data_IF_562772689366
#
_entry.id   IF_562772689366
#
_cell.length_a   1.000
_cell.length_b   1.000
_cell.length_c   1.000
_cell.angle_alpha   90.00
_cell.angle_beta   90.00
_cell.angle_gamma   90.00
#
_symmetry.space_group_name_H-M   'P 1'
#
loop_
_entity.id
_entity.type
_entity.pdbx_description
1 polymer ?
#
# COMPACT_ATOMS: atom_id res chain seq x y z
N UNK A 1 7.40 65.75 -76.30
CA UNK A 1 6.61 65.34 -74.40
C UNK A 1 7.78 63.95 -74.24
N UNK A 2 8.45 64.11 -73.81
CA UNK A 2 8.95 64.15 -72.26
C UNK A 2 8.34 63.24 -71.01
N UNK A 3 9.69 62.51 -70.58
CA UNK A 3 9.52 61.90 -69.36
C UNK A 3 8.70 60.89 -68.57
N UNK A 4 9.39 59.80 -68.76
CA UNK A 4 9.68 58.49 -67.90
C UNK A 4 9.38 58.66 -66.21
N UNK A 5 9.93 57.44 -65.54
CA UNK A 5 9.03 56.19 -65.23
C UNK A 5 8.09 56.50 -63.39
N UNK A 6 8.14 55.00 -63.19
CA UNK A 6 7.87 54.67 -61.12
C UNK A 6 7.33 53.30 -60.98
N UNK A 7 7.93 53.10 -60.41
CA UNK A 7 7.50 51.61 -59.16
C UNK A 7 7.13 50.40 -59.80
N UNK A 8 8.36 49.55 -60.00
CA UNK A 8 7.84 47.87 -59.03
C UNK A 8 7.81 47.96 -57.27
N UNK A 9 6.71 47.29 -57.16
CA UNK A 9 6.95 46.66 -55.90
C UNK A 9 6.72 45.15 -55.66
N UNK A 10 7.91 44.67 -55.08
CA UNK A 10 8.24 43.53 -54.53
C UNK A 10 7.49 42.75 -53.89
N UNK A 11 7.16 41.11 -54.46
CA UNK A 11 6.59 40.42 -52.69
C UNK A 11 7.40 38.92 -53.74
N UNK A 12 8.04 38.78 -52.59
CA UNK A 12 8.97 37.65 -52.69
C UNK A 12 8.70 37.06 -51.50
N UNK A 13 7.83 35.58 -51.84
CA UNK A 13 7.39 34.62 -50.96
C UNK A 13 8.37 33.66 -51.11
N UNK A 14 9.02 33.31 -49.99
CA UNK A 14 10.08 32.46 -49.19
C UNK A 14 8.98 31.06 -48.70
N UNK A 15 8.97 30.30 -49.99
CA UNK A 15 8.78 28.66 -49.75
C UNK A 15 9.82 27.96 -48.45
N UNK A 16 9.91 28.32 -47.37
CA UNK A 16 10.70 27.53 -46.83
C UNK A 16 10.47 26.13 -46.72
N UNK A 17 11.10 25.21 -47.26
CA UNK A 17 11.32 23.66 -47.24
C UNK A 17 11.55 23.48 -45.96
N UNK A 18 10.90 23.00 -44.80
CA UNK A 18 11.59 22.31 -43.78
C UNK A 18 11.50 20.47 -43.92
N UNK A 19 12.73 20.44 -44.20
CA UNK A 19 13.38 18.83 -44.57
C UNK A 19 13.32 18.14 -42.91
N UNK A 20 12.62 17.99 -42.40
CA UNK A 20 12.05 17.35 -41.21
C UNK A 20 12.74 15.94 -41.03
N UNK A 21 13.70 15.96 -40.42
CA UNK A 21 14.80 14.28 -40.46
C UNK A 21 14.08 13.77 -39.73
N UNK A 22 12.91 12.79 -40.29
CA UNK A 22 12.06 11.65 -39.32
C UNK A 22 13.40 10.73 -39.16
N UNK A 23 13.65 11.27 -37.78
CA UNK A 23 14.70 10.36 -36.59
C UNK A 23 13.92 9.29 -36.56
N UNK A 24 13.80 8.04 -37.29
CA UNK A 24 13.99 6.56 -36.86
C UNK A 24 14.32 6.17 -35.52
N UNK A 25 13.37 6.68 -34.29
CA UNK A 25 13.27 6.23 -33.51
C UNK A 25 13.14 4.29 -33.08
N UNK A 26 14.07 4.10 -33.61
CA UNK A 26 14.91 2.90 -33.74
C UNK A 26 14.86 2.82 -31.84
N UNK A 27 14.06 1.79 -31.15
CA UNK A 27 14.46 1.55 -29.62
C UNK A 27 15.45 0.42 -29.75
N UNK A 28 16.30 1.62 -29.08
CA UNK A 28 17.83 0.84 -28.69
C UNK A 28 17.61 -0.67 -28.26
N UNK A 29 17.87 -1.68 -28.24
CA UNK A 29 18.12 -3.20 -27.32
C UNK A 29 18.57 -3.21 -26.74
N UNK A 30 18.73 -2.29 -25.67
CA UNK A 30 19.76 -2.08 -24.42
C UNK A 30 19.42 -1.55 -23.00
N UNK A 31 18.16 -1.53 -23.03
CA UNK A 31 18.36 -1.46 -21.56
C UNK A 31 18.17 -2.83 -20.93
N UNK A 32 19.67 -3.45 -20.82
CA UNK A 32 19.40 -4.13 -19.71
C UNK A 32 19.05 -3.61 -18.58
N UNK A 33 18.05 -4.17 -18.21
CA UNK A 33 17.65 -4.53 -16.60
C UNK A 33 18.56 -5.11 -15.57
N UNK A 34 19.44 -4.40 -15.30
CA UNK A 34 20.32 -4.93 -14.18
C UNK A 34 19.12 -5.65 -13.03
N UNK A 35 19.57 -6.80 -13.16
CA UNK A 35 18.99 -7.40 -11.82
C UNK A 35 19.66 -7.44 -10.51
N UNK A 36 18.35 -5.83 -9.89
CA UNK A 36 19.17 -5.97 -8.90
C UNK A 36 18.31 -6.70 -7.60
N UNK A 37 18.55 -7.90 -7.11
CA UNK A 37 17.97 -8.31 -6.23
C UNK A 37 18.74 -7.87 -4.76
N UNK A 38 19.71 -7.55 -4.56
CA UNK A 38 19.86 -7.12 -2.68
C UNK A 38 18.66 -6.45 -1.90
N UNK A 39 18.44 -6.15 -1.16
CA UNK A 39 17.23 -5.43 -0.53
C UNK A 39 16.20 -6.28 -0.36
N UNK A 40 15.82 -7.14 -0.77
CA UNK A 40 14.43 -7.41 -1.91
C UNK A 40 13.84 -8.48 -0.76
N UNK A 41 12.70 -9.05 -1.00
CA UNK A 41 12.35 -10.03 -0.06
C UNK A 41 11.03 -10.52 -0.76
N UNK A 42 10.95 -11.72 -1.26
CA UNK A 42 9.99 -12.52 -2.37
C UNK A 42 8.70 -14.00 -1.49
N UNK A 43 8.44 -13.66 -1.91
CA UNK A 43 7.12 -15.23 -1.36
C UNK A 43 7.01 -15.62 -2.70
N UNK A 44 7.68 -17.19 -2.13
CA UNK A 44 7.36 -18.11 -3.57
C UNK A 44 5.69 -18.28 -3.78
N UNK A 45 5.30 -18.44 -5.02
CA UNK A 45 3.82 -18.32 -5.69
C UNK A 45 3.87 -19.56 -6.22
N UNK A 46 4.62 -20.33 -7.27
CA UNK A 46 4.45 -21.71 -7.82
C UNK A 46 6.04 -22.51 -8.06
N UNK A 47 5.90 -23.39 -7.70
CA UNK A 47 7.01 -24.40 -8.19
C UNK A 47 6.40 -25.44 -9.69
N UNK A 48 6.90 -24.39 -11.12
CA UNK A 48 7.03 -24.09 -12.07
C UNK A 48 6.75 -25.89 -12.80
N UNK A 49 7.48 -26.51 -12.34
CA UNK A 49 8.32 -27.76 -13.38
C UNK A 49 7.15 -29.52 -12.67
N UNK A 50 6.10 -28.82 -11.43
CA UNK A 50 5.55 -29.80 -10.42
C UNK A 50 3.89 -29.72 -10.88
N UNK A 51 2.95 -30.68 -10.42
CA UNK A 51 1.58 -30.34 -10.29
C UNK A 51 1.19 -30.39 -9.12
N UNK A 52 2.52 -29.82 -7.98
CA UNK A 52 1.77 -29.77 -6.58
C UNK A 52 1.94 -28.61 -6.38
N UNK A 53 0.65 -28.44 -5.87
CA UNK A 53 0.36 -27.19 -4.67
C UNK A 53 0.94 -27.01 -3.97
N UNK A 54 1.21 -25.82 -3.77
CA UNK A 54 1.83 -25.46 -2.12
C UNK A 54 1.17 -26.09 -0.92
N UNK A 55 1.47 -26.18 -0.15
CA UNK A 55 0.85 -26.91 1.55
C UNK A 55 0.22 -25.60 2.14
N UNK A 56 -1.13 -25.35 2.17
CA UNK A 56 -1.69 -24.95 2.66
C UNK A 56 -1.37 -24.14 4.35
N UNK A 57 -1.42 -22.79 4.47
CA UNK A 57 -0.42 -22.77 6.10
C UNK A 57 0.46 -22.71 6.20
N UNK A 58 1.56 -23.04 4.98
CA UNK A 58 3.28 -22.53 4.88
C UNK A 58 3.46 -21.55 4.06
N UNK A 59 4.45 -20.86 4.23
CA UNK A 59 4.78 -19.91 3.72
C UNK A 59 5.91 -19.75 3.22
N UNK A 60 6.78 -19.64 2.14
CA UNK A 60 8.15 -20.04 2.02
C UNK A 60 8.63 -18.98 1.12
N UNK A 61 9.59 -18.33 2.05
CA UNK A 61 10.49 -16.90 1.70
C UNK A 61 11.56 -17.49 1.36
N UNK A 62 12.06 -16.01 0.32
CA UNK A 62 13.61 -15.87 -0.24
C UNK A 62 13.69 -14.19 -0.35
N UNK A 63 14.76 -13.57 0.81
CA UNK A 63 15.29 -12.70 1.35
C UNK A 63 17.05 -12.31 0.58
N UNK A 64 17.01 -11.42 0.06
CA UNK A 64 18.23 -11.58 -0.90
C UNK A 64 19.36 -10.95 -0.02
N UNK A 65 20.21 -10.24 0.77
CA UNK A 65 21.46 -9.24 1.23
C UNK A 65 22.01 -9.25 0.12
N UNK A 66 23.27 -8.73 0.56
CA UNK A 66 24.61 -8.10 -0.86
C UNK A 66 24.67 -9.65 -1.40
N UNK A 67 25.11 -10.52 -0.37
CA UNK A 67 25.91 -11.44 -0.64
C UNK A 67 25.48 -12.76 -0.25
N UNK A 68 24.55 -12.73 1.07
CA UNK A 68 23.79 -13.92 1.43
C UNK A 68 21.68 -13.59 0.99
N UNK A 69 21.93 -14.91 0.81
CA UNK A 69 20.05 -15.30 0.89
C UNK A 69 20.01 -15.97 2.45
N UNK A 70 18.64 -15.64 2.88
CA UNK A 70 17.58 -16.15 3.39
C UNK A 70 16.50 -16.37 3.62
N UNK A 71 15.22 -17.39 4.06
CA UNK A 71 13.72 -16.96 4.09
C UNK A 71 13.59 -18.05 5.37
N UNK A 72 12.17 -18.85 4.71
CA UNK A 72 11.43 -19.77 5.29
C UNK A 72 11.01 -21.00 4.11
N UNK A 73 11.66 -22.08 4.75
CA UNK A 73 11.27 -23.38 3.31
C UNK A 73 9.87 -23.97 3.69
N UNK A 74 9.07 -23.14 4.48
CA UNK A 74 7.54 -23.62 5.57
C UNK A 74 7.62 -24.13 6.62
N UNK A 75 8.74 -25.30 6.90
CA UNK A 75 8.86 -25.62 8.23
C UNK A 75 9.88 -24.88 8.70
N UNK A 76 11.05 -24.80 8.18
CA UNK A 76 12.52 -24.44 8.60
C UNK A 76 13.20 -23.39 8.26
N UNK A 77 13.97 -22.80 8.82
CA UNK A 77 15.00 -21.54 8.30
C UNK A 77 15.96 -21.97 7.22
N UNK A 78 16.17 -21.20 6.49
CA UNK A 78 17.27 -21.74 5.44
C UNK A 78 18.02 -20.62 5.54
N UNK A 79 19.47 -20.72 4.99
CA UNK A 79 20.29 -19.39 4.94
C UNK A 79 21.07 -20.28 3.45
N UNK A 80 21.98 -19.19 2.44
CA UNK A 80 22.96 -19.61 2.10
C UNK A 80 23.59 -18.48 1.24
N UNK A 81 25.00 -18.34 0.33
CA UNK A 81 25.73 -17.50 -0.12
C UNK A 81 25.16 -17.70 -1.52
N UNK A 82 25.11 -16.00 -2.54
CA UNK A 82 24.77 -16.40 -3.71
C UNK A 82 25.78 -15.73 -3.95
N UNK A 83 26.22 -15.71 -5.42
CA UNK A 83 26.81 -14.66 -6.48
C UNK A 83 25.87 -14.46 -7.48
N UNK A 84 26.11 -12.92 -7.88
CA UNK A 84 24.90 -12.53 -8.95
C UNK A 84 25.82 -12.20 -10.44
N UNK A 85 26.03 -12.48 -11.38
CA UNK A 85 26.13 -11.41 -12.39
C UNK A 85 25.57 -11.07 -14.02
N UNK A 86 25.27 -10.05 -14.08
CA UNK A 86 24.14 -9.77 -14.80
C UNK A 86 23.05 -10.71 -14.51
N UNK A 87 22.52 -11.65 -14.78
CA UNK A 87 20.91 -12.33 -14.79
C UNK A 87 21.77 -14.26 -14.67
N UNK A 88 22.86 -14.12 -14.46
CA UNK A 88 23.44 -15.59 -13.93
C UNK A 88 23.66 -15.53 -12.44
N UNK A 89 22.80 -15.98 -12.02
CA UNK A 89 22.81 -16.54 -10.29
C UNK A 89 23.41 -18.07 -10.03
N UNK A 90 24.44 -17.85 -8.88
CA UNK A 90 24.44 -19.48 -8.58
C UNK A 90 24.02 -19.21 -7.04
N UNK A 91 23.25 -19.79 -6.12
CA UNK A 91 23.38 -20.21 -5.46
C UNK A 91 23.93 -21.26 -4.36
N UNK A 92 24.88 -20.88 -3.34
CA UNK A 92 25.66 -22.07 -3.01
C UNK A 92 25.61 -22.06 -1.12
N UNK A 93 26.43 -23.11 -0.38
CA UNK A 93 26.31 -23.57 0.94
C UNK A 93 24.56 -22.82 1.69
N UNK A 94 23.80 -23.74 0.50
CA UNK A 94 22.09 -23.95 1.73
C UNK A 94 22.70 -24.76 3.35
N UNK A 95 22.37 -23.96 3.96
CA UNK A 95 22.18 -24.75 5.57
C UNK A 95 20.61 -24.65 5.52
N UNK A 96 19.54 -25.47 6.55
CA UNK A 96 18.42 -25.00 6.83
C UNK A 96 18.31 -25.58 8.16
N UNK A 97 17.74 -25.19 9.01
CA UNK A 97 17.42 -25.84 10.81
C UNK A 97 16.50 -27.33 10.23
N UNK A 98 16.51 -28.24 11.45
CA UNK A 98 16.06 -29.60 11.40
C UNK A 98 14.89 -29.45 12.57
N UNK A 99 13.95 -28.69 11.88
CA UNK A 99 12.47 -28.93 13.18
C UNK A 99 11.74 -29.60 12.59
N UNK A 100 10.93 -30.41 12.96
CA UNK A 100 9.90 -31.44 12.27
C UNK A 100 8.44 -30.52 12.38
N UNK A 101 7.98 -30.31 11.49
CA UNK A 101 6.71 -30.61 11.40
C UNK A 101 5.46 -31.15 10.87
N UNK A 102 4.24 -31.74 11.35
CA UNK A 102 3.91 -33.01 11.99
C UNK A 102 2.69 -33.21 10.36
N UNK A 103 2.41 -31.50 9.95
CA UNK A 103 1.58 -31.48 8.73
C UNK A 103 1.94 -32.28 7.69
N UNK A 104 1.45 -32.48 6.95
CA UNK A 104 1.58 -33.46 5.49
C UNK A 104 1.78 -33.30 4.72
N UNK A 105 2.86 -32.99 3.72
CA UNK A 105 3.63 -32.57 2.45
C UNK A 105 4.48 -31.53 3.19
N UNK A 106 4.03 -31.28 4.12
CA UNK A 106 5.33 -29.84 4.53
C UNK A 106 7.00 -30.07 4.48
N UNK A 107 7.44 -30.99 5.02
CA UNK A 107 8.46 -31.17 4.70
C UNK A 107 9.28 -32.00 3.61
N UNK A 108 8.28 -32.26 2.63
CA UNK A 108 8.40 -32.88 1.26
C UNK A 108 8.76 -31.28 0.45
N UNK A 109 7.63 -30.44 0.64
CA UNK A 109 7.59 -29.45 0.26
C UNK A 109 9.03 -28.71 0.72
N UNK A 110 9.63 -28.72 1.45
CA UNK A 110 10.75 -27.86 2.06
C UNK A 110 12.14 -28.51 1.66
N UNK A 111 11.92 -30.53 1.27
CA UNK A 111 13.22 -30.74 0.49
C UNK A 111 13.20 -30.23 -0.71
N UNK A 112 11.77 -30.48 -1.53
CA UNK A 112 11.85 -30.06 -2.86
C UNK A 112 12.49 -28.44 -3.64
N UNK A 113 11.81 -27.40 -2.27
CA UNK A 113 12.08 -26.34 -2.46
C UNK A 113 13.82 -25.94 -2.65
N UNK A 114 14.37 -26.48 -1.71
CA UNK A 114 15.76 -26.87 -1.50
C UNK A 114 17.28 -27.30 -2.26
N UNK A 115 16.17 -28.25 -2.81
CA UNK A 115 17.03 -28.75 -4.11
C UNK A 115 17.05 -27.94 -5.31
N UNK A 116 15.69 -27.42 -5.02
CA UNK A 116 15.26 -26.54 -6.70
C UNK A 116 16.00 -25.38 -6.55
N UNK A 117 16.18 -25.21 -5.57
CA UNK A 117 17.22 -23.72 -5.04
C UNK A 117 18.50 -23.98 -5.52
N UNK A 118 19.08 -25.10 -4.85
CA UNK A 118 20.21 -25.13 -5.06
C UNK A 118 20.79 -25.68 -6.91
N UNK A 119 19.58 -25.82 -7.71
CA UNK A 119 19.63 -25.99 -9.28
C UNK A 119 19.46 -24.77 -9.99
N UNK A 120 19.61 -23.46 -9.85
CA UNK A 120 19.21 -22.61 -10.07
C UNK A 120 20.66 -22.04 -10.88
N UNK A 121 20.83 -21.39 -12.01
CA UNK A 121 21.99 -20.99 -12.57
C UNK A 121 21.13 -19.50 -13.51
N UNK A 122 20.16 -18.81 -13.16
CA UNK A 122 19.74 -17.65 -13.88
C UNK A 122 18.45 -17.20 -13.22
N UNK A 123 18.10 -15.93 -13.35
CA UNK A 123 17.12 -14.89 -12.35
C UNK A 123 16.86 -14.07 -13.19
N UNK A 124 15.23 -14.19 -13.62
CA UNK A 124 14.83 -13.15 -14.32
C UNK A 124 13.58 -12.57 -13.83
N UNK A 125 13.48 -10.91 -13.38
CA UNK A 125 12.64 -10.14 -12.67
C UNK A 125 11.56 -9.41 -13.95
N UNK A 126 10.47 -9.74 -13.72
CA UNK A 126 9.08 -8.90 -14.34
C UNK A 126 8.55 -7.85 -13.43
N UNK A 127 8.66 -6.57 -12.98
CA UNK A 127 7.78 -6.11 -12.26
C UNK A 127 8.43 -6.54 -10.93
N UNK A 128 7.44 -6.84 -10.40
CA UNK A 128 7.43 -7.32 -9.00
C UNK A 128 6.56 -9.28 -9.14
N UNK A 129 7.55 -9.87 -10.09
CA UNK A 129 7.83 -11.46 -10.48
C UNK A 129 9.00 -11.68 -10.80
N UNK A 130 9.63 -12.49 -9.78
CA UNK A 130 10.98 -13.00 -9.82
C UNK A 130 10.92 -14.80 -10.03
N UNK A 131 11.56 -15.10 -11.26
CA UNK A 131 11.55 -16.36 -12.12
C UNK A 131 12.97 -16.64 -11.56
N UNK A 132 13.26 -18.00 -11.53
CA UNK A 132 14.74 -18.96 -11.02
C UNK A 132 14.56 -20.27 -12.32
N UNK A 133 15.70 -19.94 -12.82
CA UNK A 133 15.54 -20.80 -14.08
C UNK A 133 17.14 -22.06 -13.35
N UNK A 134 16.76 -23.42 -14.08
CA UNK A 134 18.04 -24.13 -13.71
C UNK A 134 19.13 -23.81 -15.22
N UNK A 135 19.90 -24.65 -15.10
CA UNK A 135 21.13 -24.79 -16.15
C UNK A 135 20.27 -24.95 -17.57
N UNK A 136 19.47 -25.51 -17.18
CA UNK A 136 18.60 -25.42 -19.40
C UNK A 136 17.71 -24.93 -19.74
N UNK A 137 17.53 -23.56 -18.78
CA UNK A 137 16.54 -22.59 -18.99
C UNK A 137 15.26 -23.26 -18.39
N UNK A 138 14.63 -24.20 -17.59
CA UNK A 138 13.31 -24.22 -17.65
C UNK A 138 13.30 -23.51 -16.29
N UNK A 139 11.94 -22.64 -16.16
CA UNK A 139 11.50 -22.19 -14.66
C UNK A 139 11.00 -22.88 -13.41
N UNK A 140 11.94 -22.62 -12.55
CA UNK A 140 11.52 -24.01 -11.60
C UNK A 140 11.17 -23.27 -10.42
N UNK A 141 11.34 -21.72 -9.98
CA UNK A 141 10.48 -21.56 -8.43
C UNK A 141 10.22 -19.70 -9.48
N UNK A 142 8.42 -19.63 -9.00
CA UNK A 142 8.11 -18.40 -9.58
C UNK A 142 8.09 -17.38 -7.89
N UNK A 143 8.13 -16.47 -7.60
CA UNK A 143 8.22 -15.80 -6.63
C UNK A 143 7.53 -14.44 -6.84
N UNK A 144 6.49 -13.66 -5.85
CA UNK A 144 5.92 -12.67 -6.00
C UNK A 144 6.47 -11.84 -4.73
N UNK A 145 6.76 -10.56 -5.13
CA UNK A 145 8.06 -9.35 -4.13
C UNK A 145 6.78 -9.31 -2.66
N UNK A 146 7.16 -9.09 -1.72
CA UNK A 146 7.10 -8.51 -0.63
C UNK A 146 7.36 -7.71 -0.28
N UNK A 147 6.14 -7.14 -0.44
CA UNK A 147 6.03 -5.51 -0.59
C UNK A 147 5.83 -5.23 0.75
N UNK A 148 7.16 -4.16 1.89
CA UNK A 148 6.76 -3.77 3.22
C UNK A 148 5.13 -3.43 3.37
N UNK A 149 4.19 -4.08 3.80
CA UNK A 149 2.67 -3.42 4.29
C UNK A 149 3.17 -1.90 4.95
N UNK A 150 3.18 -0.65 4.01
CA UNK A 150 3.24 0.65 4.84
C UNK A 150 2.53 0.65 6.32
N UNK A 151 3.73 1.29 7.04
CA UNK A 151 3.13 1.31 8.53
C UNK A 151 1.86 2.30 8.72
N UNK A 152 1.88 3.36 8.25
CA UNK A 152 0.94 4.42 7.69
C UNK A 152 -0.33 3.65 7.21
N UNK A 153 -0.59 2.76 5.92
CA UNK A 153 -1.36 2.29 5.72
C UNK A 153 -1.82 0.98 6.46
N UNK A 154 -1.28 -0.09 7.16
CA UNK A 154 -1.44 -0.82 8.08
C UNK A 154 -2.28 -0.25 9.76
N UNK A 155 -2.02 1.23 9.25
CA UNK A 155 -2.94 1.73 10.63
C UNK A 155 -4.32 1.57 10.53
N UNK A 156 -4.76 2.03 9.01
CA UNK A 156 -6.10 1.71 9.14
C UNK A 156 -7.31 0.87 9.21
N UNK A 157 -7.09 -0.35 9.29
CA UNK A 157 -7.79 -1.71 9.71
C UNK A 157 -7.75 -1.60 10.98
N UNK A 158 -9.60 -1.97 10.93
CA UNK A 158 -9.81 -1.82 12.98
C UNK A 158 -9.98 -0.76 13.48
N UNK A 159 -9.64 0.50 12.70
CA UNK A 159 -10.10 1.81 13.25
C UNK A 159 -11.28 2.46 12.95
N UNK A 160 -12.11 3.14 14.18
CA UNK A 160 -13.35 3.39 13.86
C UNK A 160 -13.57 5.29 13.67
N UNK A 161 -14.07 5.76 13.49
CA UNK A 161 -14.17 7.92 13.19
C UNK A 161 -15.61 7.83 13.11
N UNK A 162 -15.55 9.26 13.44
CA UNK A 162 -16.87 10.20 13.24
C UNK A 162 -16.21 11.14 13.04
N UNK A 163 -17.06 11.86 11.70
CA UNK A 163 -16.82 12.68 10.90
C UNK A 163 -16.98 14.01 11.67
N UNK A 164 -16.69 14.85 11.87
CA UNK A 164 -16.83 16.02 12.32
C UNK A 164 -16.83 17.31 11.36
N UNK A 165 -16.20 17.31 10.41
CA UNK A 165 -16.10 18.65 9.16
C UNK A 165 -16.28 17.44 7.70
N UNK A 166 -17.00 18.35 6.98
CA UNK A 166 -16.73 18.20 5.42
C UNK A 166 -16.97 19.23 4.87
N UNK A 167 -15.90 19.13 4.00
CA UNK A 167 -15.07 20.48 2.83
C UNK A 167 -15.74 20.25 1.55
N UNK A 168 -15.91 21.51 1.05
CA UNK A 168 -17.02 21.68 -0.19
C UNK A 168 -15.68 22.02 -1.27
N UNK A 169 -15.78 21.54 -2.61
CA UNK A 169 -15.13 21.48 -3.78
C UNK A 169 -14.65 23.33 -3.83
N UNK A 170 -15.60 23.98 -3.34
CA UNK A 170 -15.20 25.50 -3.42
C UNK A 170 -14.26 26.22 -2.29
N UNK A 171 -13.73 24.68 -1.40
CA UNK A 171 -12.91 25.22 -0.34
C UNK A 171 -13.65 25.93 1.02
N UNK A 172 -14.95 25.55 0.56
CA UNK A 172 -15.55 25.79 2.17
C UNK A 172 -15.73 24.64 2.95
N UNK A 173 -15.84 25.00 4.60
CA UNK A 173 -16.13 23.69 4.79
C UNK A 173 -17.30 23.49 5.71
N UNK A 174 -18.22 22.87 6.25
CA UNK A 174 -19.24 22.31 6.90
C UNK A 174 -18.91 21.70 7.85
N UNK A 175 -19.92 21.93 9.33
CA UNK A 175 -19.92 20.65 10.45
C UNK A 175 -21.08 19.87 9.63
N UNK A 176 -21.12 18.58 10.35
CA UNK A 176 -22.39 17.79 10.19
C UNK A 176 -23.02 18.12 11.24
N UNK A 177 -24.44 18.31 10.35
CA UNK A 177 -25.97 18.77 11.07
C UNK A 177 -26.46 17.33 12.27
N UNK A 178 -26.36 18.96 13.12
CA UNK A 178 -27.04 18.20 14.34
C UNK A 178 -28.06 17.32 14.19
N UNK A 179 -28.06 16.17 15.02
CA UNK A 179 -28.91 14.82 14.86
C UNK A 179 -28.56 13.68 14.28
N UNK A 180 -27.66 13.92 13.10
CA UNK A 180 -27.11 13.20 12.19
C UNK A 180 -26.20 12.76 12.86
N UNK A 181 -25.56 11.15 12.46
CA UNK A 181 -24.17 10.78 12.61
C UNK A 181 -23.26 10.02 11.18
N UNK A 182 -22.43 10.59 11.05
CA UNK A 182 -21.76 10.15 9.80
C UNK A 182 -20.66 9.51 10.23
N UNK A 183 -20.38 7.93 10.20
CA UNK A 183 -19.43 7.51 10.24
C UNK A 183 -18.75 6.37 9.66
N UNK A 184 -17.18 6.52 9.75
CA UNK A 184 -16.23 5.84 9.20
C UNK A 184 -15.44 4.20 9.95
N UNK A 185 -15.66 3.40 9.53
CA UNK A 185 -14.83 2.14 10.06
C UNK A 185 -14.33 1.19 8.79
N UNK A 186 -12.62 1.24 9.43
CA UNK A 186 -11.88 0.21 8.21
C UNK A 186 -11.86 -0.79 8.62
N UNK A 187 -12.04 -1.92 7.77
CA UNK A 187 -12.20 -3.18 8.01
C UNK A 187 -10.77 -3.48 7.15
N UNK A 188 -9.88 -5.20 6.53
CA UNK A 188 -9.09 -5.16 6.60
C UNK A 188 -9.10 -4.58 4.94
N UNK A 189 -9.68 -4.79 3.78
CA UNK A 189 -9.56 -4.48 2.66
C UNK A 189 -11.24 -3.45 2.28
N UNK A 190 -12.22 -3.65 3.15
CA UNK A 190 -13.55 -2.93 2.92
C UNK A 190 -13.69 -1.35 3.98
N UNK A 191 -14.44 -0.49 3.94
CA UNK A 191 -14.91 0.47 4.60
C UNK A 191 -16.20 0.50 4.76
N UNK A 192 -17.15 0.77 6.05
CA UNK A 192 -18.56 0.92 5.97
C UNK A 192 -19.26 1.88 6.98
N UNK A 193 -20.09 1.92 6.63
CA UNK A 193 -20.25 2.88 8.28
C UNK A 193 -22.02 3.76 7.69
N UNK A 194 -22.17 4.80 8.47
CA UNK A 194 -23.57 5.55 8.56
C UNK A 194 -23.24 6.96 7.67
N UNK A 195 -24.13 7.43 6.76
CA UNK A 195 -23.48 8.32 5.66
C UNK A 195 -24.94 9.42 6.42
N UNK A 196 -25.36 9.22 7.37
CA UNK A 196 -26.15 10.54 8.26
C UNK A 196 -28.00 10.10 8.27
N UNK A 197 -28.38 9.53 6.79
CA UNK A 197 -29.67 8.97 6.49
C UNK A 197 -29.24 7.28 6.69
N UNK A 198 -28.17 7.07 5.24
CA UNK A 198 -28.47 5.68 4.73
C UNK A 198 -26.74 4.69 5.13
N UNK A 199 -26.92 3.47 4.90
CA UNK A 199 -26.07 3.20 5.45
C UNK A 199 -24.58 3.09 4.32
N UNK A 200 -24.00 2.96 3.93
CA UNK A 200 -23.24 2.60 2.98
C UNK A 200 -21.92 1.85 3.12
N UNK A 201 -21.26 1.25 1.70
CA UNK A 201 -20.07 0.49 2.51
C UNK A 201 -19.24 0.82 0.85
N UNK A 202 -17.68 0.37 0.96
CA UNK A 202 -16.97 0.22 -0.33
C UNK A 202 -15.58 -0.17 -0.21
N UNK A 203 -14.74 -0.37 -0.87
CA UNK A 203 -13.74 -0.79 -1.25
C UNK A 203 -12.14 0.15 -0.94
N UNK A 204 -10.95 0.06 -0.12
CA UNK A 204 -9.89 0.80 -0.24
C UNK A 204 -8.56 0.07 -0.31
N UNK A 205 -7.70 0.40 -0.86
CA UNK A 205 -6.59 0.46 -1.35
C UNK A 205 -5.91 1.79 -0.68
N UNK A 206 -4.58 1.21 0.47
CA UNK A 206 -3.69 2.06 0.87
C UNK A 206 -1.97 2.10 0.82
N UNK A 207 -1.44 2.50 0.52
CA UNK A 207 -0.40 2.59 0.45
C UNK A 207 0.49 3.92 0.75
N UNK A 208 1.40 3.86 1.63
CA UNK A 208 1.84 5.39 2.55
C UNK A 208 1.06 5.79 2.85
N UNK A 209 0.54 6.87 2.48
CA UNK A 209 -0.58 8.28 2.68
C UNK A 209 -1.78 8.41 1.74
N UNK A 210 -1.42 7.30 0.68
CA UNK A 210 -2.12 7.56 -0.09
C UNK A 210 -3.17 6.45 -0.37
N UNK A 211 -4.52 6.88 -0.57
CA UNK A 211 -5.57 5.97 -0.48
C UNK A 211 -6.59 5.88 -1.48
N UNK A 212 -7.10 4.65 -2.27
CA UNK A 212 -7.85 4.86 -3.15
C UNK A 212 -9.74 4.32 -2.68
N UNK A 213 -10.31 4.95 -3.02
CA UNK A 213 -11.77 4.32 -2.34
C UNK A 213 -12.40 4.28 -3.59
N UNK A 214 -12.92 3.39 -3.65
CA UNK A 214 -13.77 2.10 -5.10
C UNK A 214 -15.10 1.97 -4.25
N UNK A 215 -15.97 1.54 -5.32
CA UNK A 215 -17.04 0.28 -5.29
C UNK A 215 -18.44 1.05 -4.17
N UNK A 216 -18.47 2.49 -3.90
CA UNK A 216 -19.05 2.70 -2.76
C UNK A 216 -20.54 2.77 -3.53
N UNK A 217 -21.18 2.25 -2.35
CA UNK A 217 -22.55 1.94 -2.48
C UNK A 217 -23.42 2.41 -1.36
N UNK A 218 -24.51 3.01 -1.37
CA UNK A 218 -25.63 2.95 -0.17
C UNK A 218 -27.08 2.72 -0.40
N UNK A 219 -28.02 2.33 0.53
CA UNK A 219 -28.78 2.44 0.78
C UNK A 219 -29.99 3.24 0.14
N UNK A 220 -30.88 3.46 -0.28
CA UNK A 220 -31.97 4.09 -0.71
C UNK A 220 -33.40 4.65 0.07
N UNK A 221 -32.65 4.82 1.50
CA UNK A 221 -33.96 5.51 2.57
C UNK A 221 -33.68 6.29 2.14
N UNK A 222 -35.16 7.87 2.67
CA UNK A 222 -35.29 8.90 2.73
C UNK A 222 -35.69 9.05 3.60
N UNK A 223 -34.91 10.34 4.12
CA UNK A 223 -35.07 11.20 5.75
C UNK A 223 -35.70 12.34 5.33
N UNK A 224 -36.49 12.84 6.34
CA UNK A 224 -37.39 13.54 6.33
C UNK A 224 -36.85 15.12 6.49
N UNK A 225 -35.84 15.28 7.69
CA UNK A 225 -34.75 16.41 7.57
C UNK A 225 -34.55 16.97 6.77
N UNK A 226 -34.89 18.29 7.25
CA UNK A 226 -33.86 19.43 6.08
C UNK A 226 -32.13 19.33 5.98
N UNK A 227 -31.77 19.20 4.64
CA UNK A 227 -30.48 18.81 4.68
C UNK A 227 -29.90 17.59 4.68
N UNK A 228 -30.19 16.80 5.09
CA UNK A 228 -29.56 15.81 5.98
C UNK A 228 -28.72 14.61 4.16
N UNK A 229 -29.92 14.60 3.56
CA UNK A 229 -29.89 13.93 2.11
C UNK A 229 -28.61 14.47 1.41
N UNK A 230 -28.60 15.90 1.12
CA UNK A 230 -27.80 16.72 1.01
C UNK A 230 -26.01 16.65 1.35
N UNK A 231 -26.00 16.47 2.36
CA UNK A 231 -24.69 16.06 3.44
C UNK A 231 -24.51 14.85 3.24
N UNK A 232 -25.44 14.01 3.26
CA UNK A 232 -25.18 12.33 2.47
C UNK A 232 -24.40 12.32 1.61
N UNK A 233 -24.78 13.30 0.54
CA UNK A 233 -24.71 12.97 -1.02
C UNK A 233 -23.25 13.88 -1.06
N UNK A 234 -23.14 15.37 -0.41
CA UNK A 234 -21.70 15.73 -0.47
C UNK A 234 -20.95 15.06 0.37
N UNK A 235 -21.03 13.74 1.38
CA UNK A 235 -19.65 13.12 1.87
C UNK A 235 -19.79 11.98 1.23
N UNK A 236 -20.66 10.95 0.19
CA UNK A 236 -20.27 10.46 -0.84
C UNK A 236 -19.66 10.60 -1.86
N UNK A 237 -20.16 11.85 -2.43
CA UNK A 237 -19.18 12.27 -3.70
C UNK A 237 -17.77 12.63 -2.66
N UNK A 238 -17.49 13.33 -1.83
CA UNK A 238 -16.45 13.52 -1.45
C UNK A 238 -15.28 12.61 -1.18
N UNK A 239 -15.77 11.13 -0.34
CA UNK A 239 -15.15 9.84 -0.42
C UNK A 239 -14.67 9.59 -1.70
N UNK A 240 -15.57 9.60 -3.30
CA UNK A 240 -14.88 9.47 -4.07
C UNK A 240 -13.68 10.67 -4.89
N UNK A 241 -13.56 11.20 -4.25
CA UNK A 241 -12.24 12.00 -4.45
C UNK A 241 -10.92 12.10 -3.87
N UNK A 242 -11.12 11.37 -2.69
CA UNK A 242 -9.99 11.23 -1.56
C UNK A 242 -8.85 10.91 -2.66
N UNK A 243 -7.74 11.13 -1.97
CA UNK A 243 -6.14 10.44 -2.95
C UNK A 243 -5.47 10.16 -1.97
N UNK A 244 -5.75 11.02 -0.69
CA UNK A 244 -4.20 11.06 0.17
C UNK A 244 -4.99 11.05 1.88
N UNK A 245 -4.24 10.36 2.71
CA UNK A 245 -4.64 10.67 4.17
C UNK A 245 -3.83 11.34 5.19
N UNK A 246 -4.23 11.72 6.33
CA UNK A 246 -3.09 12.07 7.34
C UNK A 246 -3.83 11.98 8.72
N UNK A 247 -2.59 10.98 9.30
CA UNK A 247 -3.06 10.93 11.03
C UNK A 247 -2.64 12.31 11.53
N UNK A 248 -3.14 12.99 12.16
CA UNK A 248 -3.07 13.87 13.56
C UNK A 248 -3.17 13.25 15.12
N UNK A 249 -2.54 14.31 15.99
CA UNK A 249 -2.60 13.70 17.00
C UNK A 249 -4.22 12.60 17.47
N UNK A 250 -5.24 13.36 17.23
CA UNK A 250 -6.83 12.88 17.53
C UNK A 250 -8.07 12.87 16.20
N UNK A 251 -7.17 13.02 14.71
CA UNK A 251 -7.72 13.58 14.43
C UNK A 251 -7.42 12.51 12.75
N UNK A 252 -8.45 11.85 12.05
CA UNK A 252 -7.86 11.47 10.37
C UNK A 252 -8.60 12.20 9.77
N UNK A 253 -7.74 13.03 8.15
CA UNK A 253 -8.34 14.00 7.87
C UNK A 253 -7.24 13.32 5.86
N UNK A 254 -9.13 13.29 5.22
CA UNK A 254 -8.10 12.97 3.96
C UNK A 254 -8.38 14.06 2.74
N UNK A 255 -7.61 14.11 2.44
CA UNK A 255 -7.79 14.89 1.08
C UNK A 255 -7.43 14.51 -0.70
N UNK A 256 -8.22 15.18 -1.60
CA UNK A 256 -8.39 15.47 -2.88
C UNK A 256 -7.19 15.44 -3.66
N UNK A 257 -7.30 15.48 -5.33
CA UNK A 257 -5.70 15.53 -6.01
C UNK A 257 -5.04 16.85 -5.58
N UNK A 258 -6.07 17.83 -5.20
CA UNK A 258 -5.40 19.13 -5.19
C UNK A 258 -4.49 19.49 -3.64
N UNK A 259 -4.88 18.77 -2.87
CA UNK A 259 -4.32 18.30 -1.45
C UNK A 259 -5.29 19.77 -0.32
N UNK A 260 -6.78 19.71 -0.67
CA UNK A 260 -7.65 20.16 0.17
C UNK A 260 -8.24 19.56 1.29
N UNK A 261 -8.57 19.68 2.37
CA UNK A 261 -9.25 18.84 3.37
C UNK A 261 -10.03 18.68 2.60
N UNK A 262 -10.78 17.61 2.58
CA UNK A 262 -12.24 17.20 1.97
C UNK A 262 -12.90 16.13 3.43
N UNK A 263 -12.46 15.88 4.11
CA UNK A 263 -12.92 15.04 5.72
C UNK A 263 -12.37 15.11 6.67
N UNK A 264 -12.92 15.70 7.58
CA UNK A 264 -11.99 15.68 8.62
C UNK A 264 -12.91 14.80 10.00
N UNK A 265 -12.15 13.76 10.57
CA UNK A 265 -12.57 12.85 11.16
C UNK A 265 -12.13 12.72 12.99
N UNK A 266 -12.85 12.71 13.67
CA UNK A 266 -12.57 12.25 14.97
C UNK A 266 -12.48 10.99 15.41
N UNK A 267 -11.72 9.98 16.52
CA UNK A 267 -11.52 9.00 17.11
C UNK A 267 -13.36 8.32 17.09
N UNK A 268 -14.17 7.55 17.22
CA UNK A 268 -15.44 7.16 17.37
C UNK A 268 -15.49 6.70 18.75
N UNK A 269 -15.83 8.25 19.60
CA UNK A 269 -15.53 7.43 20.94
C UNK A 269 -16.09 6.62 21.88
N UNK A 270 -15.46 5.76 22.02
CA UNK A 270 -15.88 3.89 22.58
C UNK A 270 -16.12 5.17 24.04
N UNK A 271 -17.17 5.28 24.41
CA UNK A 271 -17.31 5.43 25.90
C UNK A 271 -17.09 4.61 26.61
N UNK A 272 -15.53 4.12 27.00
CA UNK A 272 -15.14 3.43 28.27
C UNK A 272 -15.92 4.11 28.95
N UNK A 273 -17.40 3.94 29.38
CA UNK A 273 -17.91 3.24 30.96
C UNK A 273 -16.92 3.32 32.06
N UNK A 274 -15.94 3.96 32.56
CA UNK A 274 -15.38 3.81 33.43
C UNK A 274 -16.02 2.77 34.61
N UNK A 275 -16.14 2.16 34.62
CA UNK A 275 -16.69 1.30 36.35
C UNK A 275 -16.66 2.15 37.03
N UNK A 276 -17.06 2.07 37.83
CA UNK A 276 -16.85 3.10 39.42
C UNK A 276 -16.28 1.90 39.98
N UNK A 277 -14.91 2.64 40.21
CA UNK A 277 -13.94 2.05 40.47
C UNK A 277 -12.45 3.23 40.73
N UNK A 278 -11.66 2.85 41.37
CA UNK A 278 -10.14 3.36 41.29
C UNK A 278 -9.01 3.25 39.98
N UNK A 279 -9.13 4.08 39.63
CA UNK A 279 -8.25 3.85 38.47
C UNK A 279 -6.57 4.28 38.90
N UNK A 280 -6.07 3.74 38.31
CA UNK A 280 -4.84 4.22 38.29
C UNK A 280 -3.85 4.37 37.13
N UNK A 281 -3.33 5.39 36.81
CA UNK A 281 -2.68 6.40 35.41
C UNK A 281 -1.74 5.58 35.73
N UNK A 282 -2.00 4.71 34.80
CA UNK A 282 -0.39 4.17 34.40
C UNK A 282 1.05 4.54 33.46
N UNK A 283 0.28 5.83 32.32
CA UNK A 283 1.46 6.58 31.96
C UNK A 283 0.88 7.74 30.91
N UNK A 284 1.45 8.94 30.69
CA UNK A 284 1.18 10.24 30.16
C UNK A 284 1.82 10.08 28.90
N UNK A 285 1.30 10.23 27.44
CA UNK A 285 2.13 10.51 26.50
C UNK A 285 1.81 11.90 25.81
N UNK A 286 2.72 12.31 25.52
CA UNK A 286 2.69 14.17 24.68
C UNK A 286 3.76 14.26 23.57
N UNK A 287 3.48 14.21 22.73
CA UNK A 287 4.51 14.68 21.40
C UNK A 287 5.54 13.84 21.09
N UNK A 288 5.03 12.43 21.39
CA UNK A 288 5.87 11.36 20.56
C UNK A 288 6.88 10.79 22.16
N UNK A 289 6.94 11.29 23.23
CA UNK A 289 7.46 11.07 24.64
C UNK A 289 6.62 10.38 25.38
N UNK A 290 6.49 9.10 25.83
CA UNK A 290 5.82 8.14 26.96
C UNK A 290 6.10 8.30 28.87
N UNK A 291 5.48 8.86 29.19
CA UNK A 291 6.27 8.68 30.52
C UNK A 291 5.50 7.52 31.68
N UNK A 292 5.96 6.85 32.22
CA UNK A 292 5.25 5.54 33.09
C UNK A 292 5.65 6.23 34.59
N UNK A 293 4.40 6.18 35.19
CA UNK A 293 3.61 6.74 36.53
C UNK A 293 4.16 5.62 37.18
N UNK A 294 5.44 6.01 38.00
CA UNK A 294 5.75 4.76 38.74
C UNK A 294 4.89 5.17 40.29
N UNK A 295 4.01 3.78 40.51
CA UNK A 295 3.10 3.65 41.69
C UNK A 295 4.40 4.52 42.46
N UNK A 296 3.90 5.40 43.58
CA UNK A 296 5.52 6.04 44.65
C UNK A 296 4.75 5.19 45.84
N UNK A 297 5.73 4.27 46.38
CA UNK A 297 5.94 3.28 47.40
C UNK A 297 5.68 3.47 48.84
N UNK A 298 5.33 5.08 48.73
CA UNK A 298 5.27 5.67 49.78
C UNK A 298 4.06 6.94 50.52
N UNK A 299 2.54 6.22 49.39
CA UNK A 299 2.04 7.00 49.70
C UNK A 299 0.63 6.36 49.95
N UNK A 300 0.67 5.47 50.87
CA UNK A 300 -0.39 5.64 52.41
C UNK A 300 -0.85 6.40 53.37
N UNK A 301 -1.60 7.19 52.43
CA UNK A 301 -2.77 8.21 53.08
C UNK A 301 -3.94 8.00 52.88
N UNK A 302 -4.89 7.06 53.65
CA UNK A 302 -5.96 7.06 53.72
C UNK A 302 -6.66 8.12 53.84
N UNK A 303 -7.23 8.74 53.09
CA UNK A 303 -8.41 10.06 53.21
C UNK A 303 -9.99 9.29 53.59
N UNK A 304 -10.26 9.21 55.34
CA UNK A 304 -11.40 9.49 55.30
C UNK A 304 -12.32 10.61 55.04
#
# INVERSE_FOLDING_TARGET
MKIVPILACLFLAACLAVAGCVGDQQASPDDKTVLALPGTEWELTAIAITSVNLVEGTTITLAFDEETLSGSAGCNRYFGGYTLDENRIAIGGIGSTEMYCGEAGVMEQEQLYLSLLGEVASARMDGDTLTLFDADGVPGLIFERVQEKDPLATALPGTAWELGTIGSQDGTASSVLSGTTISLTFDAETLSGSAGCNRYFGSYEATGDQIAISGIGSTKMHCGDAGVMEQEQQYLAALGEISSFKFGSETLTFFDEEGNARLVFHPKSNEITLESGTWMLESIRKGGSQRTVLPDPCSDRTIS
#
